data_IF_068819702037
#
_entry.id   IF_068819702037
#
_cell.length_a   1.000
_cell.length_b   1.000
_cell.length_c   1.000
_cell.angle_alpha   90.00
_cell.angle_beta   90.00
_cell.angle_gamma   90.00
#
_symmetry.space_group_name_H-M   'P 1'
#
loop_
_entity.id
_entity.type
_entity.pdbx_description
1 polymer ?
#
# COMPACT_ATOMS: atom_id res chain seq x y z
N UNK A 1 -19.51 -14.35 -9.34
CA UNK A 1 -18.52 -13.71 -8.11
C UNK A 1 -18.55 -14.33 -7.09
N UNK A 2 -17.25 -14.32 -6.73
CA UNK A 2 -16.94 -14.94 -5.14
C UNK A 2 -16.79 -14.13 -4.01
N UNK A 3 -16.88 -14.14 -3.01
CA UNK A 3 -16.51 -13.89 -2.01
C UNK A 3 -15.16 -13.28 -1.52
N UNK A 4 -14.60 -11.99 -1.27
CA UNK A 4 -13.22 -11.67 -1.44
C UNK A 4 -13.00 -10.47 -0.51
N UNK A 5 -11.83 -10.55 -0.17
CA UNK A 5 -11.30 -9.46 0.63
C UNK A 5 -10.45 -8.34 -0.34
N UNK A 6 -10.94 -7.18 -0.11
CA UNK A 6 -10.58 -5.82 -0.87
C UNK A 6 -9.17 -5.38 -0.18
N UNK A 7 -8.40 -5.05 -0.48
CA UNK A 7 -7.25 -4.16 0.43
C UNK A 7 -6.61 -3.32 -0.11
N UNK A 8 -6.80 -1.57 0.70
CA UNK A 8 -6.21 -0.77 0.31
C UNK A 8 -5.31 -0.41 0.93
N UNK A 9 -3.76 0.10 0.00
CA UNK A 9 -2.69 0.56 1.05
C UNK A 9 -2.37 1.88 0.35
N UNK A 10 -2.01 2.91 0.97
CA UNK A 10 -1.85 4.38 0.94
C UNK A 10 -0.15 4.53 1.00
N UNK A 11 0.25 5.00 -0.17
CA UNK A 11 2.22 4.46 0.69
C UNK A 11 2.15 5.87 -0.38
N UNK A 12 2.68 6.39 1.01
CA UNK A 12 3.47 7.67 0.55
C UNK A 12 4.83 8.28 0.77
N UNK A 13 5.21 9.03 -0.38
CA UNK A 13 6.14 9.11 -1.03
C UNK A 13 7.08 10.08 -0.25
N UNK A 14 7.25 11.21 0.21
CA UNK A 14 7.88 11.98 1.24
C UNK A 14 8.40 11.14 2.48
N UNK A 15 10.06 11.63 2.32
CA UNK A 15 10.56 10.97 3.72
C UNK A 15 11.78 11.82 4.38
N UNK A 16 11.78 11.62 5.57
CA UNK A 16 12.61 12.62 6.04
C UNK A 16 13.77 12.26 5.58
N UNK A 17 14.74 13.73 5.20
CA UNK A 17 16.14 13.96 4.83
C UNK A 17 16.79 13.41 3.53
N UNK A 18 15.66 12.89 2.58
CA UNK A 18 15.89 12.43 1.47
C UNK A 18 15.04 12.98 0.69
N UNK A 19 14.91 12.70 -0.77
CA UNK A 19 14.15 12.96 -1.84
C UNK A 19 12.60 11.78 -2.18
N UNK A 20 11.84 12.74 -2.56
CA UNK A 20 10.65 11.51 -2.17
C UNK A 20 11.09 9.94 -3.09
N UNK A 21 10.46 8.98 -2.65
CA UNK A 21 10.63 8.01 -3.73
C UNK A 21 10.24 7.95 -4.71
N UNK A 22 11.49 7.41 -5.89
CA UNK A 22 11.12 7.88 -7.18
C UNK A 22 10.70 6.88 -7.74
N UNK A 23 10.46 7.10 -9.14
CA UNK A 23 9.92 5.64 -9.78
C UNK A 23 10.79 4.47 -9.92
N UNK A 24 12.07 5.02 -9.92
CA UNK A 24 12.72 3.60 -9.98
C UNK A 24 12.63 2.48 -8.82
N UNK A 25 12.50 3.41 -7.76
CA UNK A 25 12.79 2.80 -6.32
C UNK A 25 11.49 2.41 -5.88
N UNK A 26 10.17 2.85 -6.64
CA UNK A 26 9.11 2.04 -6.65
C UNK A 26 9.14 0.81 -6.95
N UNK A 27 9.25 0.92 -8.51
CA UNK A 27 9.22 -0.23 -9.32
C UNK A 27 10.27 -1.65 -8.78
N UNK A 28 11.06 -1.14 -7.94
CA UNK A 28 12.25 -2.23 -7.53
C UNK A 28 11.78 -2.55 -6.11
N UNK A 29 10.67 -1.83 -5.32
CA UNK A 29 9.64 -2.18 -4.02
C UNK A 29 8.71 -3.38 -4.23
N UNK A 30 8.07 -2.81 -5.88
CA UNK A 30 6.90 -4.15 -6.17
C UNK A 30 7.50 -5.21 -6.08
N UNK A 31 8.61 -5.12 -7.39
CA UNK A 31 9.24 -6.37 -7.78
C UNK A 31 9.92 -7.17 -6.81
N UNK A 32 10.46 -6.44 -5.95
CA UNK A 32 10.78 -7.60 -4.58
C UNK A 32 9.94 -7.74 -3.51
N UNK A 33 9.33 -7.10 -3.20
CA UNK A 33 8.23 -7.07 -1.99
C UNK A 33 6.14 -7.41 -2.28
N UNK A 34 6.12 -6.58 -3.00
CA UNK A 34 4.81 -6.24 -3.66
C UNK A 34 4.11 -7.80 -4.38
N UNK A 35 4.87 -8.04 -5.72
CA UNK A 35 4.41 -9.03 -6.61
C UNK A 35 4.59 -10.45 -6.20
N UNK A 36 5.61 -10.39 -5.33
CA UNK A 36 6.09 -12.08 -4.30
C UNK A 36 4.56 -12.50 -3.92
N UNK A 37 4.69 -11.37 -2.59
CA UNK A 37 3.20 -11.97 -2.00
C UNK A 37 1.78 -11.62 -2.48
N UNK A 38 1.83 -11.34 -3.49
CA UNK A 38 0.26 -11.14 -4.21
C UNK A 38 0.69 -11.52 -5.92
N UNK A 39 1.33 -12.73 -5.87
CA UNK A 39 1.46 -13.55 -7.52
C UNK A 39 0.41 -13.55 -8.04
N UNK A 40 -1.38 -13.31 -7.45
CA UNK A 40 -2.52 -14.02 -8.20
C UNK A 40 -2.68 -11.44 -9.30
N UNK A 41 -1.96 -10.96 -8.67
CA UNK A 41 -1.89 -9.89 -9.34
C UNK A 41 -2.26 -8.26 -8.28
N UNK A 42 -1.94 -7.51 -8.40
CA UNK A 42 -2.64 -6.39 -7.53
C UNK A 42 -2.45 -5.07 -9.05
N UNK A 43 -3.03 -3.64 -8.53
CA UNK A 43 -3.75 -2.60 -8.97
C UNK A 43 -2.94 -1.51 -8.66
N UNK A 44 -1.87 -0.19 -8.84
CA UNK A 44 -1.38 0.62 -8.62
C UNK A 44 -2.06 1.70 -9.38
N UNK A 45 -2.49 2.97 -8.83
CA UNK A 45 -3.40 4.06 -8.56
C UNK A 45 -1.91 5.08 -8.24
N UNK A 46 -1.53 5.94 -9.14
CA UNK A 46 -0.72 7.25 -9.21
C UNK A 46 -1.32 8.54 -7.89
N UNK A 47 -1.49 9.02 -7.10
CA UNK A 47 -2.44 9.69 -5.97
C UNK A 47 -1.69 10.74 -5.43
N UNK A 48 -2.37 11.44 -5.05
CA UNK A 48 -1.56 12.86 -4.18
C UNK A 48 -2.67 12.92 -2.87
N UNK A 49 -1.74 12.33 -1.81
CA UNK A 49 -2.38 12.94 -0.38
C UNK A 49 -2.32 14.03 -0.08
N UNK A 50 -2.98 14.59 1.07
CA UNK A 50 -3.00 15.26 2.15
C UNK A 50 -3.44 15.40 3.31
N UNK A 51 -2.63 15.24 4.85
CA UNK A 51 -2.95 15.21 6.14
C UNK A 51 -2.41 16.47 7.02
N UNK A 52 -3.04 16.16 7.88
CA UNK A 52 -2.79 16.88 9.08
C UNK A 52 -1.10 15.93 9.97
N UNK A 53 -0.48 16.63 9.89
CA UNK A 53 0.66 16.61 10.43
C UNK A 53 0.50 16.80 12.00
N UNK A 54 1.32 16.09 12.94
CA UNK A 54 1.38 16.23 14.51
C UNK A 54 1.71 17.65 14.55
N UNK A 55 1.71 18.91 14.31
CA UNK A 55 2.50 19.97 13.93
C UNK A 55 0.57 21.31 13.97
N UNK A 56 -0.04 19.98 13.20
CA UNK A 56 -1.40 20.59 13.20
C UNK A 56 -1.07 21.35 11.30
N UNK A 57 0.07 21.18 10.54
CA UNK A 57 0.06 22.17 9.53
C UNK A 57 -0.33 20.83 8.30
N UNK A 58 -1.16 21.02 7.31
CA UNK A 58 -1.07 20.23 6.22
C UNK A 58 -0.06 20.20 5.41
N UNK A 59 0.06 19.03 5.26
CA UNK A 59 1.06 18.36 4.67
C UNK A 59 0.53 17.78 3.19
N UNK A 60 1.22 17.80 2.34
CA UNK A 60 0.92 17.51 0.99
C UNK A 60 2.01 16.11 0.09
N UNK A 61 1.83 15.31 -0.33
CA UNK A 61 2.47 14.33 -0.99
C UNK A 61 2.40 13.57 -1.88
N UNK A 62 3.27 13.03 -3.02
CA UNK A 62 2.42 11.93 -3.96
C UNK A 62 2.31 10.89 -3.40
N UNK A 63 2.30 9.96 -3.42
CA UNK A 63 1.40 8.82 -3.02
C UNK A 63 1.22 7.51 -4.32
N UNK A 64 1.15 6.05 -3.89
CA UNK A 64 0.79 5.41 -4.24
C UNK A 64 -0.16 4.32 -3.71
N UNK A 65 -1.63 4.52 -4.33
CA UNK A 65 -2.45 3.38 -4.14
C UNK A 65 -2.21 2.20 -4.66
N UNK A 66 -2.36 1.06 -3.79
CA UNK A 66 -1.90 -0.21 -3.84
C UNK A 66 -3.43 -0.82 -3.16
N UNK A 67 -4.25 -1.40 -4.50
CA UNK A 67 -5.43 -1.95 -4.41
C UNK A 67 -4.65 -3.17 -4.76
N UNK A 68 -5.43 -4.10 -3.71
CA UNK A 68 -5.48 -5.68 -4.41
C UNK A 68 -6.56 -6.25 -3.60
N UNK A 69 -7.23 -7.31 -4.11
CA UNK A 69 -7.80 -7.84 -4.34
C UNK A 69 -7.86 -9.71 -4.36
N UNK A 70 -8.45 -10.10 -2.94
CA UNK A 70 -8.14 -11.47 -2.30
C UNK A 70 -9.43 -12.42 -2.04
N UNK A 71 -9.94 -12.77 -3.60
CA UNK A 71 -10.85 -13.94 -3.11
C UNK A 71 -10.41 -15.20 -1.92
N UNK A 72 -11.60 -15.50 -1.63
CA UNK A 72 -11.62 -16.80 -0.61
C UNK A 72 -10.91 -16.81 0.48
N UNK A 73 -10.18 -15.47 0.89
CA UNK A 73 -9.43 -15.11 1.87
C UNK A 73 -10.69 -14.80 3.12
N UNK A 74 -9.99 -15.00 4.72
CA UNK A 74 -10.45 -14.33 5.40
C UNK A 74 -10.02 -13.16 5.41
N UNK A 75 -10.59 -12.25 6.70
CA UNK A 75 -9.59 -10.78 6.99
C UNK A 75 -8.26 -11.21 7.26
N UNK A 76 -8.19 -12.14 8.23
CA UNK A 76 -7.26 -12.41 8.85
C UNK A 76 -6.25 -12.53 8.32
N UNK A 77 -6.36 -13.37 7.30
CA UNK A 77 -5.31 -14.23 6.00
C UNK A 77 -5.14 -12.82 5.26
N UNK A 78 -6.25 -12.33 5.24
CA UNK A 78 -5.54 -10.75 4.36
C UNK A 78 -4.39 -10.05 5.19
N UNK A 79 -5.01 -9.88 6.39
CA UNK A 79 -3.96 -8.99 6.97
C UNK A 79 -2.72 -9.21 7.36
N UNK A 80 -2.74 -10.75 7.42
CA UNK A 80 -1.00 -11.29 7.77
C UNK A 80 -0.71 -11.24 6.33
N UNK A 81 -1.00 -11.15 4.89
CA UNK A 81 -0.19 -10.88 3.98
C UNK A 81 -0.12 -9.42 4.00
N UNK A 82 -0.65 -8.22 4.13
CA UNK A 82 -0.71 -6.98 4.03
C UNK A 82 0.15 -6.65 4.78
N UNK A 83 -0.06 -6.60 6.64
CA UNK A 83 0.95 -6.11 7.36
C UNK A 83 2.67 -6.12 6.87
N UNK A 84 3.16 -7.40 6.21
CA UNK A 84 4.43 -7.45 6.00
C UNK A 84 4.97 -6.59 5.23
N UNK A 85 4.15 -6.30 3.90
CA UNK A 85 4.28 -5.49 2.77
C UNK A 85 4.42 -3.96 3.15
N UNK A 86 3.18 -3.77 3.84
CA UNK A 86 3.00 -2.49 4.78
C UNK A 86 4.37 -1.84 5.62
N UNK A 87 5.26 -2.93 6.80
CA UNK A 87 6.35 -2.84 7.21
C UNK A 87 7.65 -3.12 6.11
N UNK A 88 7.60 -3.60 5.44
CA UNK A 88 8.59 -3.33 4.45
C UNK A 88 8.45 -2.31 3.80
N UNK A 89 7.60 -1.61 3.00
CA UNK A 89 7.71 0.06 2.91
C UNK A 89 8.25 0.24 3.73
N UNK A 90 7.98 0.94 5.14
CA UNK A 90 7.74 1.42 6.12
C UNK A 90 9.14 1.43 6.79
N UNK A 91 9.78 0.52 6.55
CA UNK A 91 11.14 0.32 6.99
C UNK A 91 12.12 0.58 6.20
N UNK A 92 12.07 0.43 3.96
CA UNK A 92 12.90 0.33 3.49
C UNK A 92 12.70 1.89 2.97
N UNK A 93 11.72 3.12 3.87
CA UNK A 93 11.51 4.54 2.83
C UNK A 93 11.41 5.17 4.00
N UNK A 94 12.03 4.98 5.57
CA UNK A 94 11.54 5.37 6.46
C UNK A 94 10.55 6.43 6.54
N UNK A 95 8.96 5.41 5.95
CA UNK A 95 7.61 6.58 6.76
C UNK A 95 7.50 6.55 8.49
N UNK A 96 6.51 7.28 8.40
CA UNK A 96 5.67 7.06 9.93
C UNK A 96 4.96 6.44 9.73
N UNK A 97 4.17 5.72 8.70
CA UNK A 97 3.26 4.77 8.88
C UNK A 97 2.15 4.38 7.42
N UNK A 98 1.82 3.42 6.82
CA UNK A 98 1.37 3.01 5.84
C UNK A 98 -0.14 2.83 6.26
N UNK A 99 -1.05 3.36 5.85
CA UNK A 99 -2.86 3.43 6.20
C UNK A 99 -3.12 2.13 5.10
N UNK A 100 -3.74 0.95 5.94
CA UNK A 100 -4.63 0.21 5.54
C UNK A 100 -5.94 -0.27 5.37
N UNK A 101 -6.70 -0.23 4.21
CA UNK A 101 -8.24 -0.67 4.15
C UNK A 101 -8.17 -1.87 4.32
N UNK A 102 -9.43 -3.04 4.72
CA UNK A 102 -9.07 -3.48 4.51
C UNK A 102 -11.26 -3.58 4.50
N UNK A 103 -11.84 -4.46 3.25
CA UNK A 103 -13.11 -4.69 3.02
C UNK A 103 -13.48 -6.06 2.80
N UNK A 104 -14.76 -6.13 3.00
CA UNK A 104 -15.11 -7.42 2.30
C UNK A 104 -15.95 -6.73 0.90
N UNK A 105 -15.88 -7.37 0.20
CA UNK A 105 -16.52 -7.71 -1.64
C UNK A 105 -16.49 -8.89 -2.09
N UNK A 106 -17.07 -8.76 -3.22
CA UNK A 106 -17.09 -10.34 -4.23
C UNK A 106 -16.54 -9.95 -5.77
N UNK A 107 -15.62 -10.82 -6.39
CA UNK A 107 -14.56 -10.80 -7.15
C UNK A 107 -15.20 -11.46 -8.72
N UNK A 108 -15.08 -11.23 -9.56
CA UNK A 108 -15.40 -12.28 -10.46
C UNK A 108 -14.41 -11.75 -11.57
N UNK A 109 -13.45 -12.85 -12.26
CA UNK A 109 -12.77 -12.29 -13.31
C UNK A 109 -13.37 -12.97 -14.79
#
# INVERSE_FOLDING_TARGET
MRAAMVAELFLGRNRAGAPPVGEAEWDAFLASEATPRFPDGLTVLDAAGQWRGADGRVEREASKLLVVVLPGVTAGEARARLDPLAEAYRLRFRQESVLRLLGPGCAGF
#
